data_IF_351293097244
#
_entry.id   IF_351293097244
#
_cell.length_a   1.000
_cell.length_b   1.000
_cell.length_c   1.000
_cell.angle_alpha   90.00
_cell.angle_beta   90.00
_cell.angle_gamma   90.00
#
_symmetry.space_group_name_H-M   'P 1'
#
loop_
_entity.id
_entity.type
_entity.pdbx_description
1 polymer ?
#
# COMPACT_ATOMS: atom_id res chain seq x y z
N UNK A 1 -4.20 0.20 4.65
CA UNK A 1 -4.04 -0.80 3.47
C UNK A 1 -5.29 -0.68 2.56
N UNK A 2 -4.82 -0.51 1.78
CA UNK A 2 -5.29 -0.42 0.04
C UNK A 2 -5.72 -1.73 -0.47
N UNK A 3 -7.26 -2.18 -0.77
CA UNK A 3 -7.70 -3.02 -1.30
C UNK A 3 -6.86 -2.61 -2.59
N UNK A 4 -6.99 -4.61 -3.16
CA UNK A 4 -5.73 -4.65 -4.39
C UNK A 4 -7.57 -5.12 -5.54
N UNK A 5 -7.03 -5.32 -7.07
CA UNK A 5 -8.12 -6.58 -7.49
C UNK A 5 -8.16 -7.66 -7.61
N UNK A 6 -9.11 -8.49 -7.26
CA UNK A 6 -9.37 -9.56 -7.48
C UNK A 6 -9.53 -9.94 -5.99
N UNK A 7 -9.22 -9.03 -4.93
CA UNK A 7 -9.37 -9.52 -3.63
C UNK A 7 -9.58 -8.15 -2.67
N UNK A 8 -11.22 -8.46 -2.05
CA UNK A 8 -11.47 -7.21 -1.77
C UNK A 8 -11.20 -6.78 -0.25
N UNK A 9 -10.86 -8.42 0.96
CA UNK A 9 -11.04 -8.13 2.08
C UNK A 9 -8.97 -7.89 2.36
N UNK A 10 -9.53 -6.87 2.81
CA UNK A 10 -8.00 -5.92 3.22
C UNK A 10 -7.19 -6.95 4.45
N UNK A 11 -7.57 -8.01 4.87
CA UNK A 11 -6.91 -9.08 5.78
C UNK A 11 -6.08 -9.73 4.52
N UNK A 12 -6.98 -10.62 4.03
CA UNK A 12 -6.79 -11.10 2.93
C UNK A 12 -5.59 -10.94 1.93
N UNK A 13 -6.08 -9.60 1.24
CA UNK A 13 -4.87 -9.08 0.28
C UNK A 13 -5.16 -7.56 0.52
N UNK A 14 -3.83 -7.32 0.87
CA UNK A 14 -3.77 -5.39 0.95
C UNK A 14 -2.32 -5.19 0.47
N UNK A 15 -2.40 -3.43 -0.38
CA UNK A 15 -1.44 -3.19 0.04
C UNK A 15 -1.03 -2.26 1.10
N UNK A 16 0.07 -2.60 1.70
CA UNK A 16 0.42 -1.08 2.68
C UNK A 16 0.10 0.03 2.22
N UNK A 17 0.02 1.25 2.42
CA UNK A 17 -0.13 2.66 1.99
C UNK A 17 0.87 3.18 3.18
N UNK A 18 1.84 3.76 2.41
CA UNK A 18 2.66 4.87 2.86
C UNK A 18 2.38 6.10 2.63
N UNK A 19 1.59 6.90 3.39
CA UNK A 19 1.06 8.86 3.50
C UNK A 19 1.58 9.30 4.53
N UNK A 20 1.03 10.39 4.17
CA UNK A 20 0.82 11.77 5.73
C UNK A 20 -0.22 11.45 5.44
N UNK A 21 -0.52 10.79 6.99
CA UNK A 21 -1.52 10.82 7.57
C UNK A 21 -1.90 11.92 8.38
N UNK A 22 -0.56 12.81 8.68
CA UNK A 22 -0.87 14.07 9.76
C UNK A 22 0.17 14.88 9.10
N UNK A 23 0.11 16.07 8.65
CA UNK A 23 0.64 17.13 7.68
C UNK A 23 1.62 17.72 8.68
N UNK A 24 1.32 18.32 9.48
CA UNK A 24 1.54 19.14 11.02
C UNK A 24 2.38 18.76 11.79
N UNK A 25 2.41 17.58 12.31
CA UNK A 25 3.02 16.64 13.36
C UNK A 25 4.27 16.93 12.89
N UNK A 26 4.87 17.90 14.85
CA UNK A 26 5.75 18.07 14.44
C UNK A 26 6.77 16.88 14.73
N UNK A 27 8.17 17.23 14.39
CA UNK A 27 9.66 16.21 14.71
C UNK A 27 10.48 17.03 15.82
N UNK A 28 10.73 16.10 16.47
CA UNK A 28 11.72 16.54 17.77
C UNK A 28 12.89 15.68 17.94
N UNK A 29 13.57 15.66 18.52
CA UNK A 29 14.98 15.10 18.90
C UNK A 29 14.76 13.78 19.85
N UNK A 30 15.46 12.71 19.03
CA UNK A 30 15.21 11.98 20.41
C UNK A 30 16.91 11.92 20.89
N UNK A 31 16.52 12.08 22.12
CA UNK A 31 17.74 11.42 22.89
C UNK A 31 18.20 10.76 23.43
N UNK A 32 19.56 9.69 22.42
CA UNK A 32 20.00 8.66 22.80
C UNK A 32 19.20 7.75 21.89
N UNK A 33 17.93 8.20 21.20
CA UNK A 33 17.04 7.27 20.21
C UNK A 33 15.95 6.65 21.65
N UNK A 34 15.75 7.46 22.25
CA UNK A 34 14.31 7.21 22.95
C UNK A 34 13.11 8.36 23.11
N UNK A 35 12.29 7.07 22.05
CA UNK A 35 11.23 7.75 21.73
C UNK A 35 9.82 7.89 22.47
N UNK A 36 10.26 7.94 23.93
CA UNK A 36 9.27 7.67 24.98
C UNK A 36 9.41 9.75 25.42
N UNK A 37 10.51 10.08 25.97
CA UNK A 37 11.24 10.79 25.98
C UNK A 37 12.47 12.53 25.01
N UNK A 38 11.42 12.49 23.87
CA UNK A 38 11.73 13.03 22.72
C UNK A 38 12.50 14.45 23.55
N UNK A 39 12.70 15.21 23.10
CA UNK A 39 13.57 16.75 23.12
C UNK A 39 12.33 17.88 22.34
N UNK A 40 11.60 18.12 23.16
CA UNK A 40 10.93 18.72 23.17
C UNK A 40 10.79 20.71 22.83
N UNK A 41 12.12 21.19 23.55
CA UNK A 41 12.80 22.58 23.54
C UNK A 41 12.71 22.99 21.74
N UNK A 42 12.87 21.73 20.93
CA UNK A 42 13.48 22.19 19.32
C UNK A 42 12.75 21.57 18.61
N UNK A 43 12.00 22.27 17.77
CA UNK A 43 11.01 21.43 16.63
C UNK A 43 11.86 21.26 15.40
N UNK A 44 12.29 20.04 15.16
CA UNK A 44 13.23 19.81 14.03
C UNK A 44 12.56 20.39 12.56
N UNK A 45 13.32 21.08 12.23
CA UNK A 45 12.82 21.52 10.09
C UNK A 45 13.11 20.07 9.18
N UNK A 46 12.65 19.69 8.58
CA UNK A 46 13.38 18.75 7.79
C UNK A 46 14.29 19.20 6.60
N UNK A 47 15.24 18.46 6.68
CA UNK A 47 16.53 18.81 6.26
C UNK A 47 17.64 17.48 6.47
N UNK A 48 18.71 17.49 5.81
CA UNK A 48 19.75 16.58 5.15
C UNK A 48 20.88 16.88 6.18
N UNK A 49 21.85 16.57 6.77
CA UNK A 49 22.61 16.53 7.88
C UNK A 49 23.64 16.60 6.97
N UNK A 50 24.51 18.29 7.29
CA UNK A 50 25.40 18.51 6.31
C UNK A 50 26.76 17.31 5.95
N UNK A 51 26.86 16.79 6.76
CA UNK A 51 27.69 15.53 6.28
C UNK A 51 27.63 15.00 5.47
N UNK A 52 25.94 14.66 4.74
CA UNK A 52 25.17 13.47 3.70
C UNK A 52 25.74 14.35 2.70
N UNK A 53 26.27 15.74 2.39
CA UNK A 53 25.95 16.44 1.60
C UNK A 53 25.71 17.61 1.28
N UNK A 54 24.69 18.30 0.28
CA UNK A 54 24.06 19.59 -0.17
C UNK A 54 22.43 19.53 0.91
N UNK A 55 21.90 20.50 0.81
CA UNK A 55 20.88 21.15 1.60
C UNK A 55 19.95 19.85 1.26
N UNK A 56 18.75 19.61 1.62
CA UNK A 56 17.13 19.54 1.31
C UNK A 56 16.94 20.01 0.37
N UNK A 57 16.62 20.42 -0.49
CA UNK A 57 15.89 20.95 -1.77
C UNK A 57 14.32 21.76 -1.04
N UNK A 58 13.75 22.87 -1.83
CA UNK A 58 13.09 23.22 -0.65
C UNK A 58 11.32 22.34 -1.13
N UNK A 59 11.19 21.71 0.42
CA UNK A 59 9.84 21.15 0.83
C UNK A 59 8.65 21.29 0.32
N UNK A 60 7.85 21.31 -1.02
CA UNK A 60 6.57 22.03 -0.82
C UNK A 60 5.44 20.81 -0.75
N UNK A 61 4.09 21.42 -0.47
CA UNK A 61 3.06 20.04 -0.52
C UNK A 61 2.68 19.84 -2.03
N UNK A 62 2.67 19.16 -2.24
CA UNK A 62 2.46 17.99 -3.17
C UNK A 62 0.45 17.67 -3.51
N UNK A 63 -0.26 18.33 -4.27
CA UNK A 63 -1.73 17.90 -4.76
C UNK A 63 -1.76 15.68 -4.90
N UNK A 64 -2.17 15.03 -4.17
CA UNK A 64 -2.29 13.67 -4.72
C UNK A 64 -3.89 13.91 -5.60
N UNK A 65 -3.63 12.95 -6.41
CA UNK A 65 -5.18 12.58 -7.37
C UNK A 65 -5.95 11.25 -6.10
N UNK A 66 -7.12 11.67 -7.08
CA UNK A 66 -8.13 11.05 -5.77
C UNK A 66 -8.20 9.69 -5.85
N UNK A 67 -7.31 8.72 -6.44
CA UNK A 67 -7.12 7.45 -6.12
C UNK A 67 -6.30 7.22 -5.39
N UNK A 68 -5.79 8.14 -4.40
CA UNK A 68 -4.56 8.63 -3.61
C UNK A 68 -4.91 9.50 -2.47
N UNK A 69 -5.92 10.33 -2.29
CA UNK A 69 -6.35 10.47 -1.16
C UNK A 69 -7.96 9.86 -1.04
N UNK A 70 -8.42 9.16 -1.70
CA UNK A 70 -10.12 8.16 -1.50
C UNK A 70 -9.65 7.02 -2.90
N UNK A 71 -8.77 6.13 -1.90
CA UNK A 71 -8.82 4.82 -2.44
C UNK A 71 -10.04 3.97 -2.65
N UNK A 72 -11.03 4.08 -1.64
CA UNK A 72 -12.02 3.23 -2.27
C UNK A 72 -13.44 3.61 -3.59
N UNK A 73 -12.38 4.79 -4.08
CA UNK A 73 -13.72 5.29 -5.03
C UNK A 73 -13.08 4.57 -6.69
N UNK A 74 -12.23 4.14 -6.32
CA UNK A 74 -11.67 3.31 -7.79
C UNK A 74 -12.54 2.51 -8.31
N UNK A 75 -12.66 2.23 -9.65
CA UNK A 75 -13.36 1.69 -10.32
C UNK A 75 -13.94 0.11 -10.13
N UNK A 76 -12.52 -0.89 -9.90
CA UNK A 76 -12.36 -2.30 -9.30
C UNK A 76 -13.19 -1.88 -8.27
N UNK A 77 -13.30 -1.01 -6.52
CA UNK A 77 -13.38 -1.27 -5.48
C UNK A 77 -14.96 -1.64 -5.75
N UNK A 78 -15.90 -0.28 -6.86
CA UNK A 78 -17.12 -0.15 -7.05
C UNK A 78 -17.66 -1.47 -7.30
N UNK A 79 -16.81 -2.21 -8.29
CA UNK A 79 -17.40 -3.76 -9.73
C UNK A 79 -17.56 -4.50 -8.34
N UNK A 80 -16.67 -4.49 -7.30
CA UNK A 80 -16.48 -5.83 -6.56
C UNK A 80 -17.31 -5.77 -5.67
N UNK A 81 -17.81 -4.22 -5.15
CA UNK A 81 -18.81 -4.54 -3.79
C UNK A 81 -19.82 -4.81 -4.47
N UNK A 82 -19.78 -4.44 -5.70
CA UNK A 82 -21.66 -4.43 -6.64
C UNK A 82 -21.85 -5.82 -6.40
N UNK A 83 -20.61 -6.47 -7.02
CA UNK A 83 -21.06 -8.20 -7.02
C UNK A 83 -20.59 -9.11 -5.74
N UNK A 84 -20.11 -8.19 -4.40
CA UNK A 84 -20.60 -8.71 -3.16
C UNK A 84 -21.94 -8.68 -2.76
N UNK A 85 -22.45 -7.28 -3.02
CA UNK A 85 -24.23 -7.22 -2.78
C UNK A 85 -24.97 -7.97 -3.69
N UNK A 86 -24.29 -8.21 -4.63
CA UNK A 86 -25.29 -9.60 -5.89
C UNK A 86 -24.98 -10.75 -5.02
N UNK A 87 -24.12 -11.13 -4.67
CA UNK A 87 -23.79 -12.70 -3.65
C UNK A 87 -23.98 -12.84 -2.43
N UNK A 88 -24.39 -11.34 -1.92
CA UNK A 88 -25.63 -11.49 -0.76
C UNK A 88 -26.15 -12.34 -0.87
N UNK A 89 -27.60 -11.46 -1.70
CA UNK A 89 -28.78 -11.68 -2.37
C UNK A 89 -29.10 -13.06 -2.49
N UNK A 90 -27.51 -13.62 -3.16
CA UNK A 90 -28.16 -15.13 -3.56
C UNK A 90 -27.85 -15.84 -2.31
N UNK A 91 -26.95 -15.77 -1.80
CA UNK A 91 -26.95 -16.03 0.01
C UNK A 91 -27.93 -16.22 1.06
N UNK A 92 -28.98 -15.16 0.54
CA UNK A 92 -30.21 -14.53 1.72
C UNK A 92 -31.14 -15.56 1.15
N UNK A 93 -31.38 -16.32 -0.29
CA UNK A 93 -32.18 -16.59 -0.11
C UNK A 93 -33.49 -17.56 0.46
N UNK A 94 -32.62 -18.29 1.73
CA UNK A 94 -33.48 -18.82 2.87
C UNK A 94 -34.11 -18.44 3.40
N UNK A 95 -34.05 -16.99 3.61
CA UNK A 95 -34.65 -16.12 5.13
C UNK A 95 -35.37 -14.58 4.43
N UNK A 96 -36.24 -15.15 4.52
CA UNK A 96 -37.28 -13.55 3.84
C UNK A 96 -36.93 -12.09 4.01
N UNK A 97 -36.45 -11.86 5.59
CA UNK A 97 -35.72 -11.10 5.94
C UNK A 97 -34.56 -10.12 5.70
N UNK A 98 -33.67 -11.75 6.05
CA UNK A 98 -32.27 -11.18 4.79
C UNK A 98 -32.61 -10.87 3.97
N UNK A 99 -33.11 -12.09 2.45
CA UNK A 99 -33.23 -11.22 1.40
C UNK A 99 -33.97 -10.35 0.95
N UNK A 100 -35.12 -9.68 2.04
CA UNK A 100 -35.46 -7.98 1.77
C UNK A 100 -34.10 -7.27 2.15
N UNK A 101 -33.51 -7.47 3.08
CA UNK A 101 -31.90 -6.83 3.65
C UNK A 101 -31.76 -6.51 2.21
N UNK A 102 -30.92 -7.62 2.12
CA UNK A 102 -29.81 -7.94 0.82
C UNK A 102 -30.64 -7.25 -0.49
N UNK A 103 -31.34 -7.56 -0.95
CA UNK A 103 -32.48 -6.65 -1.53
C UNK A 103 -31.96 -5.17 -1.76
N UNK A 104 -32.65 -4.29 -0.77
CA UNK A 104 -32.40 -2.75 -0.65
C UNK A 104 -30.76 -2.42 -0.70
N UNK A 105 -30.10 -3.44 -0.05
CA UNK A 105 -28.62 -3.11 0.27
C UNK A 105 -27.73 -2.40 -2.01
N UNK A 106 -28.23 -3.50 -2.13
CA UNK A 106 -27.43 -3.09 -3.69
C UNK A 106 -27.72 -1.67 -4.31
N UNK A 107 -29.08 -1.57 -4.32
CA UNK A 107 -29.62 -0.23 -4.89
C UNK A 107 -29.37 1.25 -3.99
N UNK A 108 -29.03 0.67 -2.60
CA UNK A 108 -28.78 1.70 -2.05
C UNK A 108 -26.91 1.52 -1.88
N UNK A 109 -26.30 0.74 -2.19
CA UNK A 109 -24.75 1.06 -2.86
C UNK A 109 -24.35 1.89 -4.11
N UNK A 110 -25.57 1.28 -5.27
CA UNK A 110 -25.66 1.91 -6.58
C UNK A 110 -25.61 3.44 -6.11
N UNK A 111 -26.67 4.10 -5.44
CA UNK A 111 -26.77 5.22 -5.54
C UNK A 111 -25.72 5.99 -4.49
N UNK A 112 -25.37 5.64 -3.38
CA UNK A 112 -24.03 6.33 -2.53
C UNK A 112 -22.84 6.28 -3.55
N UNK A 113 -22.47 5.44 -4.88
CA UNK A 113 -21.82 5.32 -5.45
C UNK A 113 -21.84 6.37 -6.90
N UNK A 114 -22.75 6.50 -7.22
CA UNK A 114 -23.30 7.64 -7.94
C UNK A 114 -23.14 8.59 -7.38
N UNK A 115 -23.53 8.98 -5.94
CA UNK A 115 -23.64 10.62 -5.69
C UNK A 115 -22.00 10.87 -5.79
N UNK A 116 -21.15 10.09 -4.83
CA UNK A 116 -19.35 10.21 -4.98
C UNK A 116 -19.57 10.40 -5.95
N UNK A 117 -19.69 9.73 -7.31
CA UNK A 117 -18.83 10.54 -9.07
C UNK A 117 -19.70 11.41 -8.97
N UNK A 118 -20.32 11.75 -8.77
CA UNK A 118 -20.82 13.06 -8.79
C UNK A 118 -20.15 14.60 -7.86
N UNK A 119 -19.93 14.57 -6.88
CA UNK A 119 -19.16 14.74 -5.92
C UNK A 119 -17.87 15.24 -5.83
N UNK A 120 -17.46 13.80 -7.16
CA UNK A 120 -15.87 14.14 -7.30
C UNK A 120 -15.42 14.45 -8.36
N UNK A 121 -16.65 14.55 -9.64
CA UNK A 121 -16.56 14.99 -10.55
C UNK A 121 -15.61 16.18 -10.83
N UNK A 122 -15.00 15.95 -12.14
CA UNK A 122 -14.37 17.18 -12.67
C UNK A 122 -14.83 17.81 -13.70
N UNK A 123 -15.18 18.49 -13.92
CA UNK A 123 -16.03 19.29 -12.91
C UNK A 123 -17.52 18.67 -12.63
N UNK A 124 -17.60 19.80 -11.35
CA UNK A 124 -18.55 19.02 -10.06
C UNK A 124 -19.74 18.56 -11.09
N UNK A 125 -20.60 17.71 -10.70
CA UNK A 125 -22.35 17.56 -11.59
C UNK A 125 -22.96 18.21 -10.49
N UNK A 126 -23.74 19.20 -11.40
CA UNK A 126 -24.89 19.96 -10.50
C UNK A 126 -25.94 19.30 -10.01
N UNK A 127 -26.27 17.55 -10.26
CA UNK A 127 -26.66 16.92 -9.87
C UNK A 127 -26.79 16.27 -8.37
N UNK A 128 -25.05 16.49 -8.05
CA UNK A 128 -24.56 15.99 -6.87
C UNK A 128 -25.52 15.86 -5.61
N UNK A 129 -26.26 17.33 -5.16
CA UNK A 129 -27.36 17.32 -4.00
C UNK A 129 -28.61 16.18 -4.46
N UNK A 130 -29.22 16.03 -5.26
CA UNK A 130 -30.54 14.93 -5.71
C UNK A 130 -30.00 13.29 -5.74
N UNK A 131 -28.58 13.02 -6.21
CA UNK A 131 -28.19 12.22 -6.04
C UNK A 131 -27.74 11.51 -4.85
N UNK A 132 -26.93 12.76 -3.67
CA UNK A 132 -26.71 12.52 -2.34
C UNK A 132 -28.08 12.67 -1.40
N UNK A 133 -29.47 12.86 -2.04
CA UNK A 133 -30.65 12.95 -1.24
C UNK A 133 -31.03 11.60 -1.77
N UNK A 134 -31.29 11.06 -3.18
CA UNK A 134 -31.29 9.86 -3.33
C UNK A 134 -30.69 8.47 -2.30
N UNK A 135 -29.29 8.54 -2.07
CA UNK A 135 -28.07 7.59 -1.13
C UNK A 135 -28.94 7.89 -0.07
N UNK A 136 -28.91 9.27 0.67
CA UNK A 136 -29.56 9.01 2.21
C UNK A 136 -31.58 8.19 2.14
N UNK A 137 -31.97 8.40 1.39
CA UNK A 137 -33.13 7.73 1.46
C UNK A 137 -32.92 5.71 1.11
N UNK A 138 -32.18 5.45 0.16
CA UNK A 138 -32.17 4.47 -0.07
C UNK A 138 -31.45 3.52 0.97
N UNK A 139 -30.29 4.41 1.26
CA UNK A 139 -29.47 3.55 2.68
C UNK A 139 -30.58 3.39 3.52
N UNK A 140 -31.08 4.48 3.99
CA UNK A 140 -32.07 4.33 5.36
C UNK A 140 -32.77 3.07 5.29
N UNK A 141 -33.55 3.20 4.07
CA UNK A 141 -34.98 2.23 4.22
C UNK A 141 -33.74 0.82 3.22
N UNK A 142 -32.87 0.50 3.41
CA UNK A 142 -31.66 -1.00 3.54
C UNK A 142 -31.39 -0.93 5.21
N UNK A 143 -30.98 0.19 5.68
CA UNK A 143 -30.86 0.23 7.11
C UNK A 143 -31.97 -0.23 8.43
N UNK A 144 -33.52 0.11 7.67
CA UNK A 144 -34.72 -0.25 8.59
C UNK A 144 -34.58 -1.76 8.30
N UNK A 145 -34.87 -1.98 7.48
CA UNK A 145 -34.92 -3.48 6.87
C UNK A 145 -33.56 -4.24 7.71
N UNK A 146 -32.35 -4.25 7.46
CA UNK A 146 -31.23 -4.54 8.01
C UNK A 146 -31.36 -4.90 9.50
N UNK A 147 -31.78 -3.38 10.04
CA UNK A 147 -32.33 -3.47 11.21
C UNK A 147 -32.92 -4.58 12.19
N UNK A 148 -34.19 -4.47 11.21
CA UNK A 148 -35.33 -5.60 11.26
C UNK A 148 -34.42 -7.04 11.49
N UNK A 149 -33.79 -7.40 10.62
CA UNK A 149 -33.23 -8.64 10.10
C UNK A 149 -32.21 -9.07 11.44
N UNK A 150 -31.83 -8.27 12.07
CA UNK A 150 -30.82 -7.73 13.44
C UNK A 150 -31.47 -8.43 14.47
N UNK A 151 -32.84 -7.52 14.40
CA UNK A 151 -33.50 -7.76 15.67
C UNK A 151 -34.16 -9.12 15.68
N UNK A 152 -34.70 -9.81 14.66
CA UNK A 152 -35.12 -11.40 14.61
C UNK A 152 -34.28 -11.93 15.33
N UNK A 153 -32.58 -11.76 14.41
CA UNK A 153 -31.57 -12.53 15.00
C UNK A 153 -31.27 -12.44 16.35
N UNK A 154 -31.22 -11.46 16.95
CA UNK A 154 -31.14 -10.76 18.30
C UNK A 154 -32.33 -11.72 19.06
N UNK A 155 -33.32 -11.62 18.42
CA UNK A 155 -34.32 -12.35 19.31
C UNK A 155 -34.86 -14.13 19.51
N UNK A 156 -34.28 -14.27 18.57
CA UNK A 156 -33.79 -15.81 18.30
C UNK A 156 -32.92 -16.20 19.50
N UNK A 157 -31.28 -15.58 19.50
CA UNK A 157 -30.46 -16.25 20.17
C UNK A 157 -30.92 -15.97 21.70
N UNK A 158 -31.46 -14.82 22.36
CA UNK A 158 -32.25 -14.19 23.27
C UNK A 158 -33.05 -15.70 23.95
N UNK A 159 -34.10 -15.80 22.69
CA UNK A 159 -34.54 -17.38 23.20
C UNK A 159 -34.16 -18.68 23.14
N UNK A 160 -33.41 -18.86 22.42
CA UNK A 160 -32.42 -19.81 22.49
C UNK A 160 -31.61 -19.94 23.90
N UNK A 161 -30.87 -18.43 24.57
CA UNK A 161 -30.29 -18.31 25.05
C UNK A 161 -31.26 -18.97 26.56
N UNK A 162 -32.29 -18.79 26.58
CA UNK A 162 -33.05 -19.36 28.11
C UNK A 162 -33.59 -20.80 27.55
N UNK A 163 -34.01 -21.47 27.02
CA UNK A 163 -34.24 -22.50 26.72
C UNK A 163 -33.92 -23.91 27.54
N UNK A 164 -32.82 -23.34 27.82
CA UNK A 164 -31.87 -24.55 28.87
C UNK A 164 -32.72 -24.82 30.73
N UNK A 165 -32.73 -25.77 30.85
CA UNK A 165 -32.98 -25.93 32.69
C UNK A 165 -32.13 -25.10 33.46
N UNK A 166 -30.59 -24.93 33.16
CA UNK A 166 -30.19 -24.01 33.64
C UNK A 166 -29.29 -23.09 32.68
N UNK A 167 -29.86 -21.59 32.31
CA UNK A 167 -29.27 -20.99 31.08
C UNK A 167 -28.05 -20.26 31.53
N UNK A 168 -26.79 -20.26 31.18
CA UNK A 168 -25.81 -19.56 30.78
C UNK A 168 -25.55 -18.01 31.52
N UNK A 169 -25.71 -18.06 32.48
CA UNK A 169 -25.70 -16.25 33.01
C UNK A 169 -24.54 -15.28 31.68
N UNK A 170 -23.78 -15.88 31.33
CA UNK A 170 -23.03 -15.30 30.49
C UNK A 170 -23.69 -15.37 28.67
N UNK A 171 -24.46 -15.87 28.42
CA UNK A 171 -24.83 -16.43 26.84
C UNK A 171 -26.09 -15.09 27.22
N UNK A 172 -26.83 -15.38 28.45
CA UNK A 172 -27.91 -14.63 28.59
C UNK A 172 -27.92 -13.04 28.55
N UNK A 173 -26.67 -12.84 29.45
CA UNK A 173 -26.30 -11.01 28.79
C UNK A 173 -25.61 -11.00 27.99
N UNK A 174 -25.12 -11.96 27.10
CA UNK A 174 -24.54 -11.14 26.00
C UNK A 174 -25.70 -11.22 25.03
N UNK A 175 -26.56 -11.87 24.58
CA UNK A 175 -27.51 -12.18 23.81
C UNK A 175 -28.92 -10.77 24.39
N UNK A 176 -29.30 -10.27 25.63
CA UNK A 176 -30.07 -8.98 26.00
C UNK A 176 -29.22 -8.11 25.46
N UNK A 177 -28.03 -8.37 25.39
CA UNK A 177 -26.84 -6.83 24.93
C UNK A 177 -27.36 -6.25 23.41
N UNK A 178 -26.75 -7.73 22.72
CA UNK A 178 -27.35 -7.62 21.21
C UNK A 178 -28.72 -7.21 20.99
N UNK A 179 -29.74 -7.33 21.96
CA UNK A 179 -31.27 -7.38 21.38
C UNK A 179 -31.09 -6.08 22.08
N UNK A 180 -30.65 -5.33 23.04
CA UNK A 180 -30.66 -3.96 23.25
C UNK A 180 -29.56 -2.79 22.28
N UNK A 181 -28.74 -3.50 21.76
CA UNK A 181 -28.29 -2.78 20.52
C UNK A 181 -28.76 -2.88 18.97
N UNK A 182 -29.60 -3.85 18.64
CA UNK A 182 -29.98 -4.30 17.40
C UNK A 182 -31.09 -2.96 17.46
N UNK A 183 -32.21 -2.95 18.94
CA UNK A 183 -33.51 -2.10 18.97
C UNK A 183 -33.03 -0.26 19.10
N UNK A 184 -31.67 -0.25 19.65
CA UNK A 184 -31.18 1.20 19.42
C UNK A 184 -30.78 1.61 17.97
N UNK A 185 -30.07 0.58 17.07
CA UNK A 185 -30.30 0.96 15.80
C UNK A 185 -31.42 1.43 15.46
N UNK A 186 -32.31 0.62 15.20
CA UNK A 186 -33.52 1.24 14.37
C UNK A 186 -33.74 3.10 15.00
N UNK A 187 -33.36 3.32 15.99
CA UNK A 187 -34.14 4.55 16.09
C UNK A 187 -32.99 5.70 15.69
N UNK A 188 -32.01 5.18 15.18
CA UNK A 188 -30.73 6.40 14.87
C UNK A 188 -30.99 7.35 13.94
N UNK A 189 -31.13 8.66 13.87
CA UNK A 189 -31.25 9.60 13.13
C UNK A 189 -29.65 9.42 11.80
N UNK A 190 -30.19 8.58 10.35
CA UNK A 190 -28.87 9.36 9.87
C UNK A 190 -28.53 10.52 9.14
N UNK A 191 -27.33 11.74 9.67
CA UNK A 191 -27.34 12.74 8.89
C UNK A 191 -26.35 12.68 7.49
N UNK A 192 -26.59 12.26 6.32
CA UNK A 192 -25.78 11.95 5.23
C UNK A 192 -25.99 10.76 4.80
N UNK A 193 -25.28 10.52 3.88
CA UNK A 193 -24.80 9.01 3.24
C UNK A 193 -23.62 8.66 3.66
N UNK A 194 -23.51 7.58 3.89
CA UNK A 194 -22.18 6.77 4.44
C UNK A 194 -21.67 7.02 3.08
N UNK A 195 -20.10 7.28 3.22
CA UNK A 195 -18.97 7.42 2.19
C UNK A 195 -18.63 5.78 1.97
N UNK A 196 -18.25 5.55 0.50
CA UNK A 196 -17.82 4.14 0.58
C UNK A 196 -16.39 3.86 1.18
N UNK A 197 -15.93 4.52 1.14
CA UNK A 197 -14.44 4.30 2.07
C UNK A 197 -14.07 5.41 3.24
N UNK A 198 -12.69 5.48 3.24
CA UNK A 198 -11.87 6.42 4.14
C UNK A 198 -11.60 7.70 3.16
N UNK A 199 -11.95 8.94 3.29
CA UNK A 199 -11.17 10.35 2.80
C UNK A 199 -9.42 10.12 3.59
N UNK A 200 -8.77 10.29 3.25
CA UNK A 200 -7.29 11.03 3.68
C UNK A 200 -7.18 12.49 3.18
N UNK A 201 -6.06 13.12 3.43
CA UNK A 201 -5.79 14.45 3.28
C UNK A 201 -5.51 14.07 2.05
N UNK A 202 -6.16 15.61 1.13
CA UNK A 202 -5.45 15.89 -0.52
C UNK A 202 -4.34 15.85 -0.62
N UNK A 203 -3.37 16.78 0.30
CA UNK A 203 -1.88 17.07 -0.03
C UNK A 203 -0.89 16.09 0.64
N UNK A 204 -0.25 16.04 0.19
CA UNK A 204 1.34 15.27 1.35
C UNK A 204 1.81 16.70 1.85
N UNK A 205 2.62 16.26 2.44
CA UNK A 205 3.70 17.07 2.92
C UNK A 205 4.51 17.29 2.06
N UNK A 206 5.27 16.39 1.18
CA UNK A 206 6.27 16.26 -0.15
C UNK A 206 7.46 15.87 0.27
N UNK A 207 8.06 16.06 1.83
CA UNK A 207 9.20 15.63 2.32
C UNK A 207 9.61 14.62 1.34
N UNK A 208 8.61 13.26 1.19
CA UNK A 208 9.21 12.01 0.85
C UNK A 208 9.88 12.84 -0.60
N UNK A 209 8.97 12.84 -1.68
CA UNK A 209 9.18 13.59 -2.60
C UNK A 209 10.67 14.83 -3.13
N UNK A 210 10.82 15.30 -1.63
CA UNK A 210 11.83 16.17 -1.68
C UNK A 210 13.36 15.04 -1.56
N UNK A 211 13.21 14.38 -0.53
CA UNK A 211 14.18 13.72 -0.14
C UNK A 211 14.42 12.46 -1.28
N UNK A 212 13.71 12.07 -2.08
CA UNK A 212 13.93 10.99 -3.53
C UNK A 212 14.35 11.79 -4.27
N UNK A 213 14.10 13.27 -4.44
CA UNK A 213 14.86 14.18 -5.79
C UNK A 213 16.40 14.64 -5.14
N UNK A 214 16.40 14.55 -3.99
CA UNK A 214 17.89 14.70 -3.46
C UNK A 214 18.59 13.44 -3.06
N UNK A 215 17.95 12.47 -3.16
CA UNK A 215 19.03 10.91 -3.40
C UNK A 215 18.95 10.76 -4.72
N UNK A 216 18.44 11.29 -5.65
CA UNK A 216 18.90 11.12 -7.26
C UNK A 216 19.52 12.46 -7.49
N UNK A 217 19.77 13.58 -7.25
CA UNK A 217 20.28 14.93 -7.26
C UNK A 217 21.86 14.83 -7.64
N UNK A 218 22.19 15.10 -8.94
CA UNK A 218 23.21 15.52 -9.44
C UNK A 218 24.52 16.12 -8.24
N UNK A 219 24.14 16.96 -7.53
CA UNK A 219 25.12 17.36 -6.42
C UNK A 219 24.75 16.35 -5.53
N UNK A 220 24.42 15.24 -5.35
CA UNK A 220 24.68 14.17 -4.31
C UNK A 220 25.42 13.27 -5.09
N UNK A 221 26.71 13.05 -5.24
CA UNK A 221 27.54 12.22 -5.83
C UNK A 221 27.32 10.77 -5.00
N UNK A 222 27.01 10.71 -3.81
CA UNK A 222 26.96 9.69 -2.88
C UNK A 222 26.30 8.49 -3.59
N UNK A 223 24.71 8.54 -3.98
CA UNK A 223 24.14 7.51 -4.66
C UNK A 223 24.62 6.98 -6.16
N UNK A 224 25.52 8.11 -6.41
CA UNK A 224 26.01 7.32 -7.95
C UNK A 224 26.95 6.52 -7.65
N UNK A 225 28.25 6.79 -6.71
CA UNK A 225 29.22 5.95 -6.36
C UNK A 225 28.83 4.51 -5.70
N UNK A 226 28.33 4.36 -5.20
CA UNK A 226 27.49 3.21 -4.40
C UNK A 226 27.02 2.46 -5.42
N UNK A 227 25.88 3.11 -6.19
CA UNK A 227 25.33 2.09 -7.93
C UNK A 227 26.52 1.64 -8.27
N UNK A 228 27.49 2.61 -8.76
CA UNK A 228 28.53 2.09 -9.79
C UNK A 228 29.33 1.12 -9.09
N UNK A 229 29.68 0.99 -7.75
CA UNK A 229 30.19 0.08 -6.88
C UNK A 229 30.07 -1.29 -6.77
N UNK A 230 28.24 -1.26 -7.11
CA UNK A 230 27.62 -2.43 -6.99
C UNK A 230 27.91 -3.17 -8.36
N UNK A 231 27.63 -2.32 -9.37
CA UNK A 231 27.62 -2.90 -10.50
C UNK A 231 29.06 -2.99 -11.11
N UNK A 232 30.36 -2.25 -11.04
CA UNK A 232 31.63 -3.16 -10.87
C UNK A 232 31.31 -4.55 -10.37
N UNK A 233 31.21 -4.18 -8.87
CA UNK A 233 31.11 -5.93 -8.41
C UNK A 233 30.88 -6.92 -8.95
N UNK A 234 29.47 -6.56 -10.03
CA UNK A 234 28.60 -7.72 -11.03
C UNK A 234 29.43 -8.26 -11.79
N UNK A 235 30.38 -7.09 -12.17
CA UNK A 235 31.51 -7.35 -13.16
C UNK A 235 32.51 -8.00 -13.56
N UNK A 236 32.87 -7.39 -12.58
CA UNK A 236 34.31 -7.64 -11.79
C UNK A 236 34.26 -9.08 -10.57
N UNK A 237 33.44 -9.20 -10.29
CA UNK A 237 33.77 -10.38 -9.09
C UNK A 237 34.12 -9.21 -7.37
N UNK A 238 35.14 -8.12 -7.70
CA UNK A 238 35.36 -7.20 -6.86
C UNK A 238 35.15 -6.13 -7.03
N UNK A 239 34.71 -5.30 -5.75
CA UNK A 239 33.98 -3.82 -5.49
C UNK A 239 35.59 -2.61 -5.65
N UNK A 240 34.92 -2.17 -6.17
CA UNK A 240 36.02 -0.74 -6.42
C UNK A 240 36.36 -0.16 -4.84
N UNK A 241 34.58 -0.09 -3.97
CA UNK A 241 35.16 0.09 -2.29
C UNK A 241 34.67 -1.11 -1.67
N UNK A 242 35.81 -1.86 -1.39
CA UNK A 242 35.50 -3.07 -0.82
C UNK A 242 34.72 -3.15 0.25
N UNK A 243 34.04 -2.29 1.06
CA UNK A 243 32.83 -1.82 2.23
C UNK A 243 31.72 -1.92 1.23
N UNK A 244 30.81 -2.42 0.57
CA UNK A 244 29.97 -2.32 -0.47
C UNK A 244 28.64 -1.73 0.43
N UNK A 245 28.73 -1.80 1.84
CA UNK A 245 27.47 -1.58 2.32
C UNK A 245 27.28 -0.08 3.30
N UNK A 246 29.29 0.03 3.07
CA UNK A 246 29.67 1.51 4.51
C UNK A 246 30.88 2.50 3.68
N UNK A 247 29.96 3.23 2.28
CA UNK A 247 30.68 4.14 2.14
C UNK A 247 30.98 5.47 2.86
N UNK A 248 30.68 5.55 4.03
CA UNK A 248 31.01 6.78 5.87
C UNK A 248 32.42 6.76 6.20
N UNK A 249 32.42 7.23 6.77
CA UNK A 249 34.34 7.37 7.57
C UNK A 249 34.29 6.08 8.11
N UNK A 250 33.32 5.09 8.42
CA UNK A 250 34.05 3.99 8.80
C UNK A 250 33.74 2.73 7.77
N UNK A 251 33.55 3.38 6.50
CA UNK A 251 34.45 2.71 5.64
C UNK A 251 35.94 2.27 5.15
N UNK A 252 36.17 1.33 4.07
CA UNK A 252 37.27 1.25 3.08
C UNK A 252 37.51 2.76 2.18
N UNK A 253 38.73 2.97 2.10
CA UNK A 253 38.90 3.97 0.86
C UNK A 253 38.89 2.85 -0.48
N UNK A 254 38.28 3.61 -1.80
CA UNK A 254 38.26 3.06 -2.63
C UNK A 254 39.78 2.70 -3.01
N UNK A 255 39.95 1.74 -3.96
CA UNK A 255 40.85 1.06 -4.75
C UNK A 255 41.41 1.93 -5.63
N UNK A 256 40.59 2.94 -6.08
CA UNK A 256 41.00 3.61 -7.54
C UNK A 256 40.14 4.33 -7.54
N UNK A 257 39.99 5.58 -6.53
CA UNK A 257 39.11 7.06 -6.66
C UNK A 257 38.49 7.49 -7.81
N UNK A 258 39.70 7.81 -8.71
CA UNK A 258 39.36 8.70 -10.26
C UNK A 258 37.96 7.72 -10.68
N UNK A 259 38.55 6.47 -10.47
CA UNK A 259 37.54 6.02 -12.05
C UNK A 259 36.45 5.52 -11.14
N UNK A 260 36.07 5.37 -10.07
CA UNK A 260 35.25 5.32 -9.22
C UNK A 260 34.15 7.32 -9.80
N UNK A 261 34.83 7.94 -9.57
CA UNK A 261 34.20 9.24 -10.02
C UNK A 261 33.76 9.76 -11.01
N UNK A 262 35.05 8.83 -12.35
CA UNK A 262 34.60 9.29 -13.39
C UNK A 262 33.43 8.15 -13.82
N UNK A 263 32.73 7.16 -13.37
CA UNK A 263 31.81 6.36 -13.54
C UNK A 263 31.05 7.02 -12.96
N UNK A 264 30.81 7.04 -11.87
CA UNK A 264 29.35 7.97 -11.27
C UNK A 264 29.42 9.19 -12.05
N UNK A 265 29.95 10.29 -12.42
CA UNK A 265 29.69 11.27 -13.01
C UNK A 265 29.09 10.50 -14.68
N UNK A 266 29.59 10.15 -15.08
CA UNK A 266 28.97 9.65 -16.49
C UNK A 266 27.92 8.95 -16.43
N UNK A 267 27.48 8.04 -15.19
CA UNK A 267 26.30 7.59 -14.76
C UNK A 267 25.05 8.54 -14.78
N UNK A 268 25.90 9.46 -13.93
CA UNK A 268 24.54 10.89 -13.68
C UNK A 268 24.40 11.59 -14.90
N UNK A 269 25.26 11.79 -15.64
CA UNK A 269 25.64 12.38 -16.99
C UNK A 269 24.81 11.79 -18.38
N UNK A 270 24.66 10.47 -18.33
CA UNK A 270 23.52 9.25 -18.58
C UNK A 270 22.33 9.42 -18.47
N UNK A 271 21.68 9.86 -17.41
CA UNK A 271 20.51 10.00 -17.00
C UNK A 271 20.12 8.75 -16.38
N UNK A 272 21.07 8.28 -15.33
CA UNK A 272 21.31 7.05 -14.32
C UNK A 272 20.43 5.77 -15.74
N UNK A 273 21.09 6.00 -16.44
CA UNK A 273 21.00 4.51 -17.35
C UNK A 273 22.17 3.61 -16.86
N UNK A 274 21.63 2.88 -16.20
CA UNK A 274 21.84 1.57 -16.24
C UNK A 274 22.75 0.50 -17.49
N UNK A 275 22.00 0.61 -18.36
CA UNK A 275 22.36 0.38 -19.65
C UNK A 275 23.61 0.91 -20.35
N UNK A 276 24.00 2.42 -20.29
CA UNK A 276 24.78 3.34 -20.72
C UNK A 276 26.21 2.85 -19.96
N UNK A 277 26.00 2.94 -18.61
CA UNK A 277 26.82 2.54 -18.01
C UNK A 277 27.28 0.42 -17.93
N UNK A 278 26.77 0.02 -18.27
CA UNK A 278 27.20 -1.55 -18.38
C UNK A 278 27.59 -1.54 -19.82
N UNK A 279 27.39 -0.65 -20.63
CA UNK A 279 27.83 -0.71 -21.99
C UNK A 279 29.36 -0.44 -21.77
N UNK A 280 29.31 1.00 -21.63
CA UNK A 280 30.64 1.20 -20.93
C UNK A 280 32.24 0.64 -20.38
N UNK A 281 31.45 -0.43 -19.56
CA UNK A 281 32.36 -1.19 -18.53
C UNK A 281 32.33 -2.09 -19.46
N UNK A 282 31.89 -2.93 -20.23
CA UNK A 282 31.86 -4.07 -21.01
C UNK A 282 32.62 -3.58 -22.59
N UNK A 283 32.31 -2.50 -22.91
CA UNK A 283 33.68 -2.34 -24.33
C UNK A 283 34.93 -1.71 -23.33
N UNK A 284 35.27 -1.38 -22.20
CA UNK A 284 36.30 -0.54 -22.11
C UNK A 284 37.73 -1.97 -21.59
N UNK A 285 38.87 -1.64 -21.95
CA UNK A 285 39.78 -2.31 -21.87
C UNK A 285 39.88 -2.87 -20.91
N UNK A 286 39.28 -2.55 -19.30
CA UNK A 286 39.93 -3.65 -18.31
C UNK A 286 38.71 -4.94 -18.05
N UNK A 287 37.53 -4.58 -19.12
CA UNK A 287 36.52 -5.84 -19.08
C UNK A 287 37.04 -6.91 -19.78
N UNK A 288 37.59 -6.01 -21.38
CA UNK A 288 38.22 -7.19 -22.25
C UNK A 288 39.63 -7.80 -21.43
N UNK A 289 40.56 -7.44 -20.66
CA UNK A 289 41.61 -7.76 -20.33
C UNK A 289 41.68 -8.83 -19.39
N UNK A 290 40.08 -9.27 -18.63
CA UNK A 290 39.71 -9.93 -17.56
C UNK A 290 38.96 -10.86 -18.48
N UNK A 291 39.33 -11.88 -18.39
CA UNK A 291 38.65 -13.61 -19.06
C UNK A 291 37.78 -13.87 -17.89
N UNK A 292 36.16 -13.70 -18.32
CA UNK A 292 35.27 -13.94 -17.31
C UNK A 292 35.31 -15.61 -16.55
N UNK A 293 35.63 -15.42 -15.11
CA UNK A 293 35.64 -16.24 -14.38
C UNK A 293 34.49 -17.03 -14.88
N UNK A 294 34.49 -18.76 -14.37
CA UNK A 294 33.39 -18.78 -14.51
C UNK A 294 32.40 -19.12 -13.34
N UNK A 295 31.31 -18.49 -13.19
CA UNK A 295 30.58 -18.16 -11.96
C UNK A 295 29.59 -18.71 -12.16
N UNK A 296 29.38 -19.09 -10.71
CA UNK A 296 28.11 -19.63 -10.74
C UNK A 296 26.78 -19.10 -10.17
N UNK A 297 26.06 -19.29 -11.39
CA UNK A 297 24.93 -18.29 -11.40
C UNK A 297 23.77 -18.68 -10.01
N UNK A 298 22.88 -17.83 -9.34
CA UNK A 298 22.21 -18.09 -8.88
C UNK A 298 20.92 -18.84 -8.73
N UNK A 299 20.43 -19.51 -8.38
CA UNK A 299 19.30 -20.16 -8.62
C UNK A 299 18.01 -19.75 -9.48
N UNK A 300 17.64 -18.55 -8.74
CA UNK A 300 16.72 -17.84 -9.30
C UNK A 300 17.15 -17.34 -10.59
N UNK A 301 18.74 -17.12 -11.11
CA UNK A 301 18.66 -16.67 -12.87
C UNK A 301 18.67 -18.21 -13.38
N UNK A 302 19.12 -18.88 -12.49
CA UNK A 302 18.75 -20.58 -13.90
C UNK A 302 17.12 -20.54 -14.15
N UNK A 303 16.76 -20.44 -13.12
CA UNK A 303 14.86 -20.90 -13.00
C UNK A 303 14.49 -19.70 -13.77
N UNK A 304 14.21 -18.43 -13.69
CA UNK A 304 13.70 -17.71 -14.32
C UNK A 304 14.44 -17.22 -15.88
N UNK A 305 15.37 -17.62 -16.16
CA UNK A 305 16.02 -18.28 -17.34
C UNK A 305 15.27 -19.16 -18.16
N UNK A 306 14.89 -20.19 -17.55
CA UNK A 306 14.06 -21.61 -18.24
C UNK A 306 12.93 -21.26 -18.56
N UNK A 307 12.33 -20.74 -17.40
CA UNK A 307 10.77 -20.26 -17.65
C UNK A 307 10.48 -19.09 -18.33
N UNK A 308 11.42 -18.13 -18.73
CA UNK A 308 11.53 -17.11 -19.61
C UNK A 308 11.55 -17.34 -21.37
N UNK A 309 12.44 -18.76 -21.45
CA UNK A 309 12.59 -19.35 -22.72
C UNK A 309 11.57 -20.08 -23.06
N UNK A 310 11.32 -20.97 -21.69
CA UNK A 310 9.72 -21.50 -22.34
C UNK A 310 8.99 -20.98 -22.09
N UNK A 311 8.69 -19.49 -22.42
CA UNK A 311 7.58 -18.57 -22.13
C UNK A 311 6.46 -18.87 -20.87
N UNK A 312 6.69 -19.58 -20.11
CA UNK A 312 6.05 -19.69 -19.00
C UNK A 312 6.47 -18.63 -17.82
N UNK A 313 7.30 -18.06 -17.81
CA UNK A 313 7.19 -16.73 -17.02
C UNK A 313 6.78 -15.72 -16.42
N UNK A 314 5.78 -15.76 -16.12
CA UNK A 314 4.87 -14.44 -15.47
C UNK A 314 5.36 -13.48 -15.06
N UNK A 315 5.49 -12.02 -15.51
CA UNK A 315 5.98 -10.71 -15.49
C UNK A 315 5.61 -10.03 -14.87
N UNK A 316 4.25 -10.23 -14.32
CA UNK A 316 3.04 -9.83 -13.55
C UNK A 316 3.80 -8.69 -12.15
N UNK A 317 4.26 -7.58 -12.04
CA UNK A 317 4.18 -6.94 -11.14
C UNK A 317 3.58 -6.84 -9.80
N UNK A 318 3.85 -7.13 -8.67
CA UNK A 318 2.97 -6.66 -7.43
C UNK A 318 2.09 -8.02 -7.44
N UNK A 319 0.95 -8.01 -5.98
CA UNK A 319 0.18 -9.49 -5.90
C UNK A 319 0.35 -9.79 -4.66
N UNK A 320 -0.32 -10.60 -4.26
CA UNK A 320 -0.32 -11.60 -3.63
C UNK A 320 1.04 -12.21 -3.09
N UNK A 321 1.86 -12.65 -2.08
CA UNK A 321 2.76 -13.55 -1.21
C UNK A 321 2.78 -14.69 -2.54
N UNK A 322 3.23 -15.20 -2.72
CA UNK A 322 3.28 -16.81 -2.99
C UNK A 322 3.32 -17.53 -1.64
N UNK A 323 2.17 -18.72 -1.66
CA UNK A 323 2.03 -19.64 -0.62
C UNK A 323 3.69 -20.38 -0.68
N UNK A 324 4.43 -20.46 0.21
CA UNK A 324 5.88 -21.44 0.38
C UNK A 324 5.55 -22.87 -0.30
N UNK A 325 4.61 -23.42 0.34
CA UNK A 325 3.84 -24.91 -0.06
C UNK A 325 4.17 -24.83 -1.88
N UNK A 326 3.57 -23.67 -2.38
CA UNK A 326 3.39 -23.69 -4.01
C UNK A 326 4.74 -23.04 -5.00
N UNK A 327 6.01 -22.66 -3.96
CA UNK A 327 7.15 -22.43 -4.39
C UNK A 327 7.52 -22.85 -5.70
N UNK A 328 7.68 -24.26 -6.17
CA UNK A 328 7.96 -24.79 -7.07
C UNK A 328 6.99 -25.04 -8.22
N UNK A 329 5.52 -24.91 -8.46
CA UNK A 329 4.77 -24.73 -9.13
C UNK A 329 4.40 -23.17 -9.86
N UNK A 330 4.87 -21.80 -8.49
CA UNK A 330 4.86 -20.79 -9.74
C UNK A 330 5.76 -20.92 -10.53
N UNK A 331 4.92 -19.68 -11.39
CA UNK A 331 6.05 -19.31 -12.34
C UNK A 331 5.98 -17.82 -12.35
N UNK A 332 5.68 -17.15 -11.49
CA UNK A 332 6.42 -15.82 -10.82
C UNK A 332 7.47 -15.76 -11.11
N UNK A 333 7.86 -14.36 -11.40
CA UNK A 333 9.48 -14.06 -11.37
C UNK A 333 9.64 -13.96 -9.86
N UNK A 334 10.67 -14.93 -9.36
CA UNK A 334 11.33 -14.71 -8.39
C UNK A 334 11.66 -13.90 -7.48
N UNK A 335 10.56 -13.03 -6.35
CA UNK A 335 11.20 -12.29 -5.56
C UNK A 335 10.65 -12.59 -4.18
N UNK A 336 12.22 -14.10 -4.03
CA UNK A 336 12.35 -14.82 -2.40
C UNK A 336 12.25 -13.80 -1.49
N UNK A 337 11.29 -13.42 -0.43
CA UNK A 337 11.95 -12.89 1.13
C UNK A 337 10.71 -12.42 1.56
N UNK A 338 9.66 -13.56 2.32
CA UNK A 338 8.91 -13.83 3.46
C UNK A 338 10.13 -13.97 4.44
N UNK A 339 10.63 -12.47 5.15
CA UNK A 339 11.48 -12.81 6.31
C UNK A 339 10.31 -12.43 7.48
N UNK A 340 9.71 -13.71 8.05
CA UNK A 340 8.91 -13.53 9.16
C UNK A 340 9.36 -14.62 10.12
N UNK A 341 10.00 -14.38 11.57
CA UNK A 341 10.92 -15.71 12.62
C UNK A 341 9.56 -16.77 12.93
#
# INVERSE_FOLDING_TARGET
MDRVPGETDVEKDALSRIFDASLDRPTYLLIRGNIQTPDKSNVLAPGTPAALGPALGKVERVSLPLGSYYPDHREFVHAELRQQAQGAIAKAAGDPLALAAAQAELPALEARIAAERAKFAVPADPNFEELAAKARDLERKAGILRGHEKLQKAQAEMTAALAGEKPDGKKVAEAQKNLAAATAALTQPATGYTPIGKEYPTKSTGRRTALAQWIGSTENPLTARVAVNHIWLRHFGTALVPTVFDFGLNGQKPKNQPLLDLLATEFMRSGWSMKTLHKLILTSAAYKAVRPASRRLEAEVIRDSILAVTGELDRTMGGVDIDPAKGFESRRRSLYFSHSP
#
